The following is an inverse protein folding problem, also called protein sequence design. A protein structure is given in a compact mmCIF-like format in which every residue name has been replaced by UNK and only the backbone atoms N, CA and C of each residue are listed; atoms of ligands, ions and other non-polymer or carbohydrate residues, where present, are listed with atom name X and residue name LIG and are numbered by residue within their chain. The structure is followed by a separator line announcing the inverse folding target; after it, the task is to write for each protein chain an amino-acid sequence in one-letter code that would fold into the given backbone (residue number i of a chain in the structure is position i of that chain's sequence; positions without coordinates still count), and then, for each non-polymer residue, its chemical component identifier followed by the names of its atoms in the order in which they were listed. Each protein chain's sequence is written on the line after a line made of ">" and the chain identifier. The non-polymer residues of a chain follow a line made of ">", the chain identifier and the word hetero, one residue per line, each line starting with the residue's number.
data_IF_084912898532
#
_entry.id   IF_084912898532
#
_cell.length_a   1.000
_cell.length_b   1.000
_cell.length_c   1.000
_cell.angle_alpha   90.00
_cell.angle_beta   90.00
_cell.angle_gamma   90.00
#
_symmetry.space_group_name_H-M   'P 1'
#
loop_
_entity.id
_entity.type
_entity.pdbx_description
1 polymer ?
#
# COMPACT_ATOMS: atom_id res chain seq x y z
N UNK A 1 -10.07 -18.51 -15.89
CA UNK A 1 -9.18 -18.02 -15.30
C UNK A 1 -8.52 -16.37 -15.14
N UNK A 2 -8.96 -15.88 -14.53
CA UNK A 2 -8.42 -14.51 -14.43
C UNK A 2 -6.70 -14.08 -14.63
N UNK A 3 -6.45 -13.51 -15.55
CA UNK A 3 -4.97 -13.68 -16.24
C UNK A 3 -4.16 -13.26 -14.66
N UNK A 4 -3.07 -13.47 -14.54
CA UNK A 4 -2.54 -12.52 -13.18
C UNK A 4 -2.30 -11.09 -13.71
N UNK A 5 -2.34 -9.90 -12.94
CA UNK A 5 -2.23 -8.57 -13.42
C UNK A 5 -0.36 -8.66 -14.00
N UNK A 6 -0.10 -8.06 -14.81
CA UNK A 6 0.90 -7.71 -15.72
C UNK A 6 1.42 -6.35 -14.53
N UNK A 7 0.86 -5.65 -13.80
CA UNK A 7 0.88 -5.35 -13.01
C UNK A 7 1.44 -5.52 -11.17
N UNK A 8 2.13 -5.48 -10.44
CA UNK A 8 3.00 -5.70 -9.42
C UNK A 8 2.70 -4.33 -8.17
N UNK A 9 2.01 -3.53 -8.08
CA UNK A 9 1.84 -2.82 -7.51
C UNK A 9 2.96 -1.99 -5.97
N UNK A 10 2.57 -3.52 -5.03
CA UNK A 10 3.87 -3.58 -4.27
C UNK A 10 5.54 -3.56 -4.87
N UNK A 11 5.77 -4.80 -5.38
CA UNK A 11 6.82 -4.62 -6.47
C UNK A 11 7.38 -3.52 -6.94
N UNK A 12 6.54 -3.01 -7.91
CA UNK A 12 6.53 -1.35 -8.45
C UNK A 12 7.15 -0.34 -7.14
N UNK A 13 6.41 -0.27 -7.02
CA UNK A 13 6.36 0.42 -5.23
C UNK A 13 7.79 0.13 -4.78
N UNK A 14 8.20 -1.05 -4.40
CA UNK A 14 9.59 -1.10 -3.44
C UNK A 14 11.02 -1.04 -4.89
N UNK A 15 10.23 -1.27 -6.51
CA UNK A 15 11.81 -0.80 -7.35
C UNK A 15 11.84 0.83 -7.44
N UNK A 16 10.72 1.18 -6.92
CA UNK A 16 10.90 3.02 -7.16
C UNK A 16 11.27 3.28 -6.23
N UNK A 17 11.00 3.14 -4.66
CA UNK A 17 11.89 3.45 -3.03
C UNK A 17 13.39 3.92 -3.27
N UNK A 18 14.08 2.64 -3.92
CA UNK A 18 15.26 3.29 -4.38
C UNK A 18 15.90 4.36 -4.87
N UNK A 19 14.65 5.22 -5.80
CA UNK A 19 15.79 6.04 -6.45
C UNK A 19 15.40 7.20 -6.26
N UNK A 20 14.29 7.54 -4.70
CA UNK A 20 13.99 8.29 -3.80
C UNK A 20 15.60 8.96 -3.53
N UNK A 21 15.74 10.70 -3.54
CA UNK A 21 16.49 11.92 -3.15
C UNK A 21 16.01 11.41 -1.39
N UNK A 22 16.96 10.84 -0.75
CA UNK A 22 17.42 11.23 0.66
C UNK A 22 17.89 12.32 1.18
N UNK A 23 17.11 13.05 2.55
CA UNK A 23 17.90 14.32 2.76
C UNK A 23 18.40 13.66 3.69
N UNK A 24 19.50 14.74 4.45
CA UNK A 24 20.24 14.33 5.41
C UNK A 24 19.78 13.94 6.66
N UNK A 25 18.44 14.23 6.77
CA UNK A 25 17.54 14.04 8.07
C UNK A 25 17.07 12.47 7.88
N UNK A 26 17.27 11.55 6.41
CA UNK A 26 16.99 10.49 6.56
C UNK A 26 15.14 10.17 6.04
N UNK A 27 14.77 11.60 5.56
CA UNK A 27 13.77 11.73 4.87
C UNK A 27 13.44 11.52 4.07
N UNK A 28 12.94 11.58 2.97
CA UNK A 28 12.45 11.77 1.35
C UNK A 28 12.91 13.31 0.89
N UNK A 29 13.45 13.40 0.38
CA UNK A 29 13.72 14.85 -0.68
C UNK A 29 13.03 15.28 -1.58
N UNK A 30 11.19 15.46 -1.32
CA UNK A 30 10.64 15.52 -2.31
C UNK A 30 11.43 17.08 -3.50
N UNK A 31 11.89 16.98 -3.11
CA UNK A 31 11.80 19.18 -3.80
C UNK A 31 13.35 18.43 -4.81
N UNK A 32 14.00 17.21 -4.26
CA UNK A 32 15.74 16.89 -5.18
C UNK A 32 15.27 15.80 -5.98
N UNK A 33 14.22 14.93 -5.56
CA UNK A 33 13.82 13.81 -6.23
C UNK A 33 13.11 14.17 -7.53
N UNK A 34 13.40 13.16 -8.52
CA UNK A 34 12.75 13.18 -10.02
C UNK A 34 11.43 13.35 -10.35
N UNK A 35 10.88 14.06 -10.89
CA UNK A 35 9.36 13.89 -10.43
C UNK A 35 8.93 13.22 -11.43
N UNK A 36 9.41 12.19 -12.63
CA UNK A 36 8.59 10.56 -12.98
C UNK A 36 8.92 10.23 -11.77
N UNK A 37 9.54 9.98 -10.91
CA UNK A 37 9.84 9.05 -10.12
C UNK A 37 8.80 9.06 -8.75
N UNK A 38 8.67 10.26 -8.36
CA UNK A 38 7.48 10.57 -8.10
C UNK A 38 5.90 10.17 -7.91
N UNK A 39 6.11 10.72 -9.33
CA UNK A 39 4.92 10.18 -10.26
C UNK A 39 4.27 8.75 -10.05
N UNK A 40 5.65 7.95 -10.44
CA UNK A 40 5.51 6.51 -10.58
C UNK A 40 5.14 5.96 -8.72
N UNK A 41 5.77 6.44 -7.57
CA UNK A 41 5.94 6.25 -6.66
C UNK A 41 4.48 6.56 -6.17
N UNK A 42 3.73 8.11 -6.75
CA UNK A 42 2.39 8.21 -6.06
C UNK A 42 1.15 6.88 -6.36
N UNK A 43 1.43 6.71 -7.65
CA UNK A 43 0.27 5.50 -8.30
C UNK A 43 0.57 4.18 -7.73
N UNK A 44 2.14 3.58 -7.87
CA UNK A 44 2.04 2.35 -7.32
C UNK A 44 2.14 2.55 -5.90
N UNK A 45 1.97 3.61 -4.66
CA UNK A 45 1.32 3.53 -3.61
C UNK A 45 -0.06 4.02 -3.49
N UNK A 46 -0.75 4.28 -4.31
CA UNK A 46 -2.19 4.29 -4.46
C UNK A 46 -2.93 3.01 -4.98
N UNK A 47 -2.10 2.19 -6.12
CA UNK A 47 -2.71 0.91 -6.11
C UNK A 47 -2.21 -0.21 -5.40
N UNK A 48 -0.88 -0.18 -4.32
CA UNK A 48 -0.85 -1.14 -3.72
C UNK A 48 -1.46 -0.76 -2.16
N UNK A 49 -2.04 0.23 -1.66
CA UNK A 49 -3.30 0.83 -1.10
C UNK A 49 -4.45 0.00 -0.90
N UNK A 50 -4.93 0.11 -2.56
CA UNK A 50 -6.09 -0.63 -3.04
C UNK A 50 -6.10 -1.96 -2.70
N UNK A 51 -5.28 -2.48 -3.41
CA UNK A 51 -5.05 -3.90 -2.90
C UNK A 51 -4.97 -4.44 -1.73
N UNK A 52 -4.16 -3.79 -0.52
CA UNK A 52 -4.37 -3.91 0.73
C UNK A 52 -5.90 -4.17 1.19
N UNK A 53 -6.30 -2.76 0.81
CA UNK A 53 -7.60 -2.46 1.43
C UNK A 53 -8.63 -3.67 0.89
N UNK A 54 -8.95 -3.94 -0.36
CA UNK A 54 -9.47 -5.36 -1.29
C UNK A 54 -9.27 -6.30 -0.50
N UNK A 55 -7.95 -6.57 -0.04
CA UNK A 55 -7.59 -7.98 0.59
C UNK A 55 -7.84 -8.34 1.78
N UNK A 56 -7.48 -6.81 2.42
CA UNK A 56 -8.87 -6.86 4.12
C UNK A 56 -9.97 -7.04 4.02
N UNK A 57 -11.01 -6.61 3.34
CA UNK A 57 -12.41 -6.93 3.04
C UNK A 57 -12.36 -7.95 3.43
N UNK A 58 -11.55 -8.83 1.72
CA UNK A 58 -11.93 -10.00 1.63
C UNK A 58 -11.71 -10.79 2.37
N UNK A 59 -10.32 -11.03 3.50
CA UNK A 59 -10.55 -11.58 4.74
C UNK A 59 -11.25 -11.47 5.93
N UNK A 60 -11.80 -10.36 6.08
CA UNK A 60 -12.90 -10.32 7.29
C UNK A 60 -14.13 -10.65 6.66
N UNK A 61 -14.27 -10.40 5.33
CA UNK A 61 -15.76 -11.70 4.67
C UNK A 61 -15.44 -13.24 4.93
N UNK A 62 -14.66 -13.48 4.49
CA UNK A 62 -14.43 -14.86 4.64
C UNK A 62 -14.16 -15.67 6.04
N UNK A 63 -13.36 -14.66 7.32
CA UNK A 63 -13.46 -14.71 8.54
C UNK A 63 -14.82 -15.08 9.40
N UNK A 64 -15.69 -13.78 8.78
CA UNK A 64 -16.86 -13.71 9.41
C UNK A 64 -18.12 -15.07 8.84
N UNK A 65 -17.39 -16.07 7.41
CA UNK A 65 -18.29 -17.19 6.62
C UNK A 65 -17.73 -18.11 7.50
N UNK A 66 -16.97 -18.34 7.94
CA UNK A 66 -15.97 -19.43 8.61
C UNK A 66 -15.98 -19.58 10.21
N UNK A 67 -16.74 -18.49 10.36
CA UNK A 67 -17.18 -18.68 12.11
C UNK A 67 -17.54 -19.94 12.20
N UNK A 68 -18.51 -20.51 12.28
CA UNK A 68 -18.74 -21.76 12.64
C UNK A 68 -17.93 -22.83 12.67
N UNK A 69 -17.15 -23.05 11.75
CA UNK A 69 -15.77 -23.79 12.10
C UNK A 69 -14.63 -23.51 12.55
N UNK A 70 -14.62 -22.20 13.02
CA UNK A 70 -13.90 -21.70 13.88
C UNK A 70 -14.28 -21.90 15.43
N UNK A 71 -15.56 -22.28 15.60
CA UNK A 71 -16.21 -22.25 16.97
C UNK A 71 -16.25 -23.68 17.36
N UNK A 72 -16.13 -24.87 16.15
CA UNK A 72 -15.90 -25.98 16.32
C UNK A 72 -14.64 -26.39 16.21
N UNK A 73 -13.48 -25.94 16.49
CA UNK A 73 -11.99 -25.71 16.17
C UNK A 73 -11.55 -26.26 15.04
N UNK A 74 -11.94 -26.68 14.09
CA UNK A 74 -11.77 -27.31 12.67
C UNK A 74 -10.76 -26.44 11.97
N UNK A 75 -11.09 -24.63 12.63
CA UNK A 75 -10.28 -23.83 11.84
C UNK A 75 -8.81 -23.48 13.29
N UNK A 76 -8.38 -24.09 13.24
CA UNK A 76 -7.03 -23.29 14.82
C UNK A 76 -7.22 -22.13 14.96
N UNK A 77 -6.99 -22.29 16.30
CA UNK A 77 -7.06 -20.50 17.07
C UNK A 77 -5.90 -19.60 16.29
N UNK A 78 -4.60 -20.67 16.49
CA UNK A 78 -3.22 -19.81 15.62
C UNK A 78 -3.48 -19.30 14.81
N UNK A 79 -3.82 -19.65 13.71
CA UNK A 79 -4.36 -19.45 12.10
C UNK A 79 -5.00 -18.25 12.26
N UNK A 80 -6.20 -18.22 12.96
CA UNK A 80 -7.46 -17.21 13.22
C UNK A 80 -6.43 -15.89 13.50
N UNK A 81 -5.56 -15.95 14.49
CA UNK A 81 -4.44 -15.44 15.36
C UNK A 81 -3.26 -14.75 14.59
N UNK A 82 -3.05 -15.19 13.80
CA UNK A 82 -1.69 -14.99 12.34
C UNK A 82 -2.87 -14.20 11.46
N UNK A 83 -3.87 -14.38 10.67
CA UNK A 83 -4.97 -13.77 9.92
C UNK A 83 -5.00 -12.15 10.89
N UNK A 84 -5.13 -12.26 11.81
CA UNK A 84 -5.08 -11.10 12.54
C UNK A 84 -4.30 -10.02 12.69
N UNK A 85 -3.14 -10.33 12.91
CA UNK A 85 -1.81 -10.27 12.73
C UNK A 85 -1.19 -8.94 11.61
N UNK A 86 -1.49 -10.06 10.35
CA UNK A 86 -1.51 -9.35 9.11
C UNK A 86 -2.66 -8.82 8.31
N UNK A 87 -3.89 -9.02 9.23
CA UNK A 87 -5.07 -8.00 8.53
C UNK A 87 -4.25 -6.49 9.28
N UNK A 88 -3.37 -6.36 10.62
CA UNK A 88 -3.04 -5.17 11.19
C UNK A 88 -1.67 -4.73 10.28
N UNK A 89 -1.25 -5.60 9.65
CA UNK A 89 0.25 -4.84 8.85
C UNK A 89 -0.67 -4.35 7.76
N UNK A 90 -1.42 -4.93 6.69
CA UNK A 90 -2.19 -4.36 5.83
C UNK A 90 -2.65 -3.54 5.93
N UNK A 91 -4.01 -2.80 7.10
CA UNK A 91 -4.47 -1.85 7.26
C UNK A 91 -3.07 -0.55 7.54
N UNK A 92 -2.02 -1.22 8.08
CA UNK A 92 -0.86 -0.20 8.67
C UNK A 92 -0.25 0.46 7.52
N UNK A 93 -0.31 -0.77 5.89
CA UNK A 93 0.81 -0.56 4.55
C UNK A 93 -0.30 0.39 3.84
N UNK A 94 -1.33 0.24 3.91
CA UNK A 94 -2.37 1.01 3.25
C UNK A 94 -2.38 2.29 3.70
N UNK A 95 -2.23 2.73 5.12
CA UNK A 95 -2.17 4.17 5.68
C UNK A 95 -0.96 4.92 5.16
N UNK A 96 0.35 4.10 5.12
CA UNK A 96 1.52 4.23 5.08
C UNK A 96 1.36 4.52 3.36
N UNK A 97 0.56 4.01 2.72
CA UNK A 97 0.73 4.09 1.59
C UNK A 97 0.02 5.42 0.77
N UNK A 98 -1.46 5.46 1.37
CA UNK A 98 -2.06 6.85 1.23
C UNK A 98 -1.02 8.10 1.66
N UNK A 99 -0.21 8.38 2.67
CA UNK A 99 0.66 9.08 2.93
C UNK A 99 1.26 9.60 2.25
N UNK A 100 2.13 8.68 1.43
CA UNK A 100 3.44 8.46 0.56
C UNK A 100 2.32 8.96 -0.95
N UNK A 101 1.54 8.54 -1.13
CA UNK A 101 0.37 8.82 -2.16
C UNK A 101 0.06 10.45 -2.49
N UNK A 102 -0.27 11.05 -1.48
CA UNK A 102 -0.34 12.28 -1.15
C UNK A 102 0.51 13.20 -0.96
N UNK A 103 1.83 13.32 -0.57
CA UNK A 103 2.83 13.96 -0.53
C UNK A 103 3.67 13.94 -1.68
N UNK A 104 3.33 12.70 -2.62
CA UNK A 104 4.28 12.53 -3.70
C UNK A 104 3.66 13.49 -4.37
N UNK A 105 1.92 14.07 -4.78
CA UNK A 105 0.83 14.64 -5.25
C UNK A 105 1.19 15.95 -5.35
N UNK A 106 1.32 16.09 -3.40
CA UNK A 106 1.02 18.03 -3.24
C UNK A 106 2.45 18.60 -3.77
N UNK A 107 3.49 17.80 -3.69
CA UNK A 107 4.69 18.57 -3.76
C UNK A 107 4.49 18.63 -5.47
N UNK A 108 3.94 17.43 -5.84
CA UNK A 108 4.44 17.79 -7.47
C UNK A 108 3.62 19.02 -8.34
N UNK A 109 2.23 18.66 -7.72
CA UNK A 109 1.26 20.19 -8.26
C UNK A 109 1.75 21.60 -7.60
N UNK A 110 2.82 21.63 -6.51
CA UNK A 110 3.63 22.38 -6.10
C UNK A 110 4.78 23.07 -7.34
N UNK A 111 5.35 21.71 -7.90
CA UNK A 111 6.18 22.16 -9.00
C UNK A 111 6.00 22.86 -10.28
N UNK A 112 4.60 22.43 -10.32
CA UNK A 112 3.62 23.00 -11.62
C UNK A 112 3.03 24.64 -11.64
N UNK A 113 3.99 25.94 -12.10
CA UNK A 113 3.72 26.90 -12.46
C UNK A 113 2.21 26.93 -12.57
N UNK A 114 1.06 27.57 -11.56
CA UNK A 114 -0.07 27.82 -12.19
C UNK A 114 -0.27 28.49 -13.21
N UNK A 115 -1.24 28.70 -14.47
CA UNK A 115 -1.55 29.66 -15.20
C UNK A 115 -2.17 30.82 -14.57
N UNK A 116 -2.08 32.17 -15.14
CA UNK A 116 -2.48 33.25 -14.47
C UNK A 116 -4.00 33.31 -14.89
#
# INVERSE_FOLDING_TARGET
>A
MAAMPRHRPMRDLLAVLPKLTISSSGEVDYSASNPADLSALAEHAQDTMQVAQLGLSAIGLLLVRAAPEMDTGEISGDAIESLGWLMAELGELAGCCFALSASCREHLADATPRPP
#
